data_IF_641156723176
#
_entry.id   IF_641156723176
#
_cell.length_a   1.000
_cell.length_b   1.000
_cell.length_c   1.000
_cell.angle_alpha   90.00
_cell.angle_beta   90.00
_cell.angle_gamma   90.00
#
_symmetry.space_group_name_H-M   'P 1'
#
loop_
_entity.id
_entity.type
_entity.pdbx_description
1 polymer ?
#
# COMPACT_ATOMS: atom_id res chain seq x y z
N UNK A 1 17.75 -24.58 -29.71
CA UNK A 1 19.42 -25.18 -28.70
C UNK A 1 18.36 -26.30 -28.28
N UNK A 2 18.82 -27.38 -27.79
CA UNK A 2 18.29 -28.47 -26.93
C UNK A 2 17.08 -27.99 -25.78
N UNK A 3 16.24 -28.08 -25.74
CA UNK A 3 14.93 -27.41 -24.49
C UNK A 3 15.56 -28.07 -23.21
N UNK A 4 16.61 -28.40 -23.02
CA UNK A 4 17.29 -28.85 -21.62
C UNK A 4 18.58 -28.21 -21.51
N UNK A 5 19.38 -28.00 -22.18
CA UNK A 5 20.49 -26.76 -22.28
C UNK A 5 19.42 -25.28 -21.81
N UNK A 6 18.48 -25.09 -22.33
CA UNK A 6 17.74 -23.75 -22.22
C UNK A 6 17.28 -23.48 -20.91
N UNK A 7 16.64 -24.82 -20.34
CA UNK A 7 15.90 -24.92 -19.33
C UNK A 7 17.05 -24.67 -18.04
N UNK A 8 18.03 -25.48 -18.56
CA UNK A 8 18.76 -25.62 -17.38
C UNK A 8 20.09 -24.61 -17.07
N UNK A 9 19.70 -23.52 -18.00
CA UNK A 9 20.73 -21.77 -18.22
C UNK A 9 19.60 -21.17 -17.29
N UNK A 10 18.57 -20.94 -17.45
CA UNK A 10 17.44 -20.26 -17.05
C UNK A 10 16.75 -20.55 -15.57
N UNK A 11 16.93 -22.34 -14.87
CA UNK A 11 16.09 -22.23 -14.24
C UNK A 11 16.95 -21.94 -12.74
N UNK A 12 18.21 -21.55 -12.21
CA UNK A 12 18.81 -20.82 -11.61
C UNK A 12 17.80 -19.37 -11.05
N UNK A 13 17.75 -18.45 -12.63
CA UNK A 13 17.00 -17.45 -12.07
C UNK A 13 15.83 -17.30 -11.92
N UNK A 14 14.77 -18.20 -12.42
CA UNK A 14 13.56 -18.94 -11.83
C UNK A 14 13.13 -19.38 -10.41
N UNK A 15 13.98 -20.20 -10.24
CA UNK A 15 14.39 -20.17 -8.78
C UNK A 15 14.25 -19.02 -7.98
N UNK A 16 15.15 -18.58 -8.17
CA UNK A 16 15.33 -17.43 -7.03
C UNK A 16 14.63 -16.17 -7.48
N UNK A 17 14.32 -16.10 -8.03
CA UNK A 17 12.69 -15.37 -8.61
C UNK A 17 11.58 -15.49 -7.68
N UNK A 18 10.84 -17.05 -7.79
CA UNK A 18 10.50 -17.83 -6.48
C UNK A 18 10.58 -17.90 -5.17
N UNK A 19 11.66 -17.79 -4.62
CA UNK A 19 12.30 -17.89 -3.81
C UNK A 19 12.15 -16.27 -2.99
N UNK A 20 12.69 -15.38 -3.98
CA UNK A 20 12.62 -13.78 -3.10
C UNK A 20 11.87 -12.98 -3.54
N UNK A 21 10.61 -12.97 -4.36
CA UNK A 21 9.27 -12.87 -4.92
C UNK A 21 8.14 -13.31 -4.58
N UNK A 22 8.03 -14.49 -5.00
CA UNK A 22 6.80 -15.01 -5.42
C UNK A 22 6.31 -15.39 -3.74
N UNK A 23 7.47 -16.10 -3.18
CA UNK A 23 7.12 -16.35 -1.81
C UNK A 23 6.55 -15.14 -0.28
N UNK A 24 7.37 -14.40 -0.46
CA UNK A 24 7.27 -12.98 -0.05
C UNK A 24 5.38 -12.35 0.16
N UNK A 25 5.08 -12.51 -1.69
CA UNK A 25 3.83 -12.02 -1.87
C UNK A 25 2.80 -13.05 -1.47
N UNK A 26 3.15 -14.44 -1.56
CA UNK A 26 2.14 -15.09 -1.34
C UNK A 26 1.99 -14.95 0.44
N UNK A 27 3.08 -14.89 1.37
CA UNK A 27 3.28 -14.64 2.75
C UNK A 27 1.74 -13.53 3.06
N UNK A 28 1.89 -12.26 2.10
CA UNK A 28 1.31 -11.07 2.52
C UNK A 28 0.33 -11.08 2.37
N UNK A 29 -0.20 -12.14 1.17
CA UNK A 29 -1.88 -12.48 0.68
C UNK A 29 -2.51 -13.36 1.54
N UNK A 30 -1.54 -14.35 2.74
CA UNK A 30 -1.78 -14.99 3.60
C UNK A 30 -2.49 -14.13 5.15
N UNK A 31 -1.38 -13.52 5.19
CA UNK A 31 -1.45 -12.19 6.19
C UNK A 31 -2.54 -11.69 6.22
N UNK A 32 -2.94 -10.88 4.63
CA UNK A 32 -4.20 -10.07 4.98
C UNK A 32 -5.48 -10.37 5.11
N UNK A 33 -5.48 -11.92 5.24
CA UNK A 33 -6.47 -12.50 5.41
C UNK A 33 -7.03 -12.67 6.98
N UNK A 34 -6.10 -12.37 8.00
CA UNK A 34 -5.85 -12.28 9.32
C UNK A 34 -5.90 -10.49 10.04
N UNK A 35 -6.56 -10.11 10.83
CA UNK A 35 -6.56 -8.95 11.17
C UNK A 35 -5.97 -9.00 12.34
N UNK A 36 -5.73 -7.42 13.08
CA UNK A 36 -4.97 -7.90 14.51
C UNK A 36 -6.12 -7.69 15.76
N UNK A 37 -5.93 -8.72 17.05
CA UNK A 37 -7.21 -8.70 18.32
C UNK A 37 -7.29 -7.52 18.57
N UNK A 38 -8.36 -7.04 18.51
CA UNK A 38 -8.97 -6.12 19.47
C UNK A 38 -8.45 -5.99 20.75
N UNK A 39 -8.16 -4.52 21.51
CA UNK A 39 -7.31 -4.55 22.66
C UNK A 39 -8.08 -5.01 23.83
N UNK A 40 -8.06 -5.75 24.49
CA UNK A 40 -8.88 -5.72 25.66
C UNK A 40 -8.16 -4.69 26.77
N UNK A 41 -9.34 -4.33 27.26
CA UNK A 41 -9.16 -3.32 27.84
C UNK A 41 -9.86 -2.95 29.33
N UNK A 42 -8.94 -3.11 30.36
CA UNK A 42 -9.47 -3.03 31.81
C UNK A 42 -9.99 -2.04 32.09
N UNK A 43 -10.57 -1.19 33.03
CA UNK A 43 -10.35 0.12 33.78
C UNK A 43 -9.33 -0.54 35.15
N UNK A 44 -8.50 0.72 35.06
CA UNK A 44 -7.72 0.70 35.93
C UNK A 44 -7.71 1.82 36.66
N UNK A 45 -7.80 1.57 38.07
CA UNK A 45 -8.31 3.02 39.33
C UNK A 45 -6.84 3.40 39.45
N UNK A 46 -5.70 4.72 38.48
CA UNK A 46 -5.10 4.84 38.65
C UNK A 46 -4.66 6.07 39.81
N UNK A 47 -4.38 5.93 41.54
CA UNK A 47 -4.10 6.26 42.34
C UNK A 47 -2.76 7.22 42.70
N UNK A 48 -3.23 8.85 42.16
CA UNK A 48 -2.38 9.46 42.54
C UNK A 48 -1.99 10.06 44.27
N UNK A 49 -0.80 10.39 44.86
CA UNK A 49 -0.60 10.31 45.97
C UNK A 49 -1.48 11.27 46.64
N UNK A 50 -1.75 12.60 45.97
CA UNK A 50 -2.52 13.64 46.83
C UNK A 50 -3.61 13.85 45.60
N UNK A 51 -3.75 13.54 45.45
CA UNK A 51 -5.20 13.78 44.04
C UNK A 51 -6.44 12.74 44.02
N UNK A 52 -7.06 11.83 44.63
CA UNK A 52 -7.40 10.58 44.68
C UNK A 52 -7.72 9.95 43.63
N UNK A 53 -8.57 9.12 43.58
CA UNK A 53 -8.12 7.66 42.22
C UNK A 53 -9.04 7.94 40.78
N UNK A 54 -8.68 8.16 39.88
CA UNK A 54 -9.02 8.82 39.00
C UNK A 54 -9.22 6.81 37.84
N UNK A 55 -10.44 6.59 37.40
CA UNK A 55 -10.39 5.55 36.37
C UNK A 55 -9.94 5.88 34.95
N UNK A 56 -8.94 5.04 34.60
CA UNK A 56 -8.24 5.12 33.38
C UNK A 56 -7.95 3.76 32.70
N UNK A 57 -8.72 3.83 31.35
CA UNK A 57 -8.54 2.54 30.59
C UNK A 57 -7.42 2.21 30.02
N UNK A 58 -7.01 1.18 30.35
CA UNK A 58 -5.66 0.82 30.00
C UNK A 58 -5.87 -0.65 29.52
N UNK A 59 -4.65 -1.38 28.64
CA UNK A 59 -4.68 -1.90 27.78
C UNK A 59 -4.25 -3.51 28.71
N UNK A 60 -4.97 -4.26 29.00
CA UNK A 60 -4.45 -5.11 29.75
C UNK A 60 -3.58 -6.39 28.89
N UNK A 61 -2.22 -6.26 29.31
CA UNK A 61 -1.15 -6.82 28.65
C UNK A 61 -1.16 -8.48 28.79
N UNK A 62 -1.61 -8.62 29.75
CA UNK A 62 -1.40 -10.26 30.49
C UNK A 62 -2.53 -10.96 29.36
N UNK A 63 -4.02 -9.81 29.29
CA UNK A 63 -4.98 -10.93 28.42
C UNK A 63 -4.34 -10.91 27.05
N UNK A 64 -4.05 -9.73 26.63
CA UNK A 64 -2.75 -9.58 25.11
C UNK A 64 -1.99 -10.26 24.94
N UNK A 65 -0.93 -11.22 26.05
CA UNK A 65 0.14 -11.97 25.89
C UNK A 65 -1.33 -13.18 25.38
N UNK A 66 -1.59 -13.74 26.53
CA UNK A 66 -2.27 -15.16 25.77
C UNK A 66 -2.98 -15.10 25.18
N UNK A 67 -3.61 -14.19 24.12
CA UNK A 67 -4.70 -14.15 23.01
C UNK A 67 -3.09 -14.17 21.71
N UNK A 68 -2.43 -13.96 22.12
CA UNK A 68 -0.99 -13.71 21.16
C UNK A 68 -0.11 -14.88 21.12
N UNK A 69 0.01 -15.92 22.24
CA UNK A 69 0.38 -16.75 22.31
C UNK A 69 -0.60 -18.05 22.06
N UNK A 70 -1.84 -18.20 21.84
CA UNK A 70 -2.49 -18.53 21.75
C UNK A 70 -2.80 -18.90 19.58
N UNK A 71 -2.84 -17.20 19.11
CA UNK A 71 -3.37 -17.11 17.79
C UNK A 71 -2.05 -15.63 17.33
N UNK A 72 -0.84 -16.13 17.04
CA UNK A 72 0.22 -15.45 17.18
C UNK A 72 -0.25 -14.59 15.60
N UNK A 73 -0.95 -14.78 14.42
CA UNK A 73 -1.10 -14.95 13.28
C UNK A 73 -2.33 -14.00 13.16
N UNK A 74 -3.54 -13.43 14.48
CA UNK A 74 -4.31 -12.47 14.45
C UNK A 74 -5.23 -13.61 14.57
N UNK A 75 -6.63 -12.99 14.33
CA UNK A 75 -7.78 -13.63 14.12
C UNK A 75 -8.17 -13.29 12.66
N UNK A 76 -8.61 -14.78 12.34
CA UNK A 76 -9.30 -14.35 11.05
C UNK A 76 -10.02 -14.06 10.43
N UNK A 77 -10.42 -13.03 9.32
CA UNK A 77 -11.05 -11.93 9.11
C UNK A 77 -11.75 -12.30 7.27
N UNK A 78 -10.83 -13.31 6.86
CA UNK A 78 -11.18 -13.45 5.65
C UNK A 78 -11.26 -12.66 4.56
N UNK A 79 -12.27 -12.17 3.63
CA UNK A 79 -12.27 -11.09 3.37
C UNK A 79 -13.34 -9.92 3.80
N UNK A 80 -13.14 -9.78 4.97
CA UNK A 80 -13.94 -8.51 6.12
C UNK A 80 -12.95 -7.41 6.13
N UNK A 81 -12.00 -7.57 5.24
CA UNK A 81 -10.53 -6.42 5.59
C UNK A 81 -11.04 -5.48 4.47
N UNK A 82 -11.16 -6.50 3.30
CA UNK A 82 -11.53 -5.49 1.87
C UNK A 82 -12.50 -5.26 1.76
N UNK A 83 -13.77 -5.54 2.33
CA UNK A 83 -14.92 -4.89 2.02
C UNK A 83 -15.39 -4.22 3.17
N UNK A 84 -14.63 -3.64 3.89
CA UNK A 84 -14.55 -2.87 4.81
C UNK A 84 -14.63 -1.39 4.48
N UNK A 85 -14.98 -0.24 5.21
CA UNK A 85 -15.34 1.37 4.81
C UNK A 85 -14.24 1.83 4.65
N UNK A 86 -12.93 0.67 5.01
CA UNK A 86 -11.76 1.63 4.77
C UNK A 86 -10.78 1.32 3.65
N UNK A 87 -11.65 0.22 2.73
CA UNK A 87 -11.42 -0.46 1.76
C UNK A 87 -12.21 -0.33 0.84
N UNK A 88 -12.98 -1.39 0.21
CA UNK A 88 -13.72 -1.49 -0.85
C UNK A 88 -15.27 -0.54 -0.55
N UNK A 89 -15.63 -0.35 0.97
CA UNK A 89 -16.54 0.12 1.58
C UNK A 89 -18.09 -0.55 0.60
N UNK A 90 -18.16 -1.91 0.80
CA UNK A 90 -19.74 -2.25 -0.37
C UNK A 90 -20.72 -1.68 0.23
N UNK A 91 -21.08 -1.96 1.55
CA UNK A 91 -22.02 -1.82 1.92
C UNK A 91 -22.71 0.60 2.18
N UNK A 92 -21.82 0.80 2.33
CA UNK A 92 -21.50 2.12 2.14
C UNK A 92 -22.02 2.73 0.43
N UNK A 93 -21.12 1.47 -0.84
CA UNK A 93 -21.64 1.72 -1.62
C UNK A 93 -22.82 1.39 -2.31
N UNK A 94 -23.63 0.59 -1.86
CA UNK A 94 -25.09 0.18 -1.81
C UNK A 94 -25.90 1.20 -0.79
N UNK A 95 -25.57 1.66 0.18
CA UNK A 95 -26.51 2.61 0.83
C UNK A 95 -26.06 3.85 0.07
N UNK A 96 -25.15 4.55 -0.41
CA UNK A 96 -25.33 5.46 -1.58
C UNK A 96 -25.73 5.15 -2.82
N UNK A 97 -25.67 4.65 -3.48
CA UNK A 97 -26.24 3.95 -4.80
C UNK A 97 -27.92 3.15 -4.22
N UNK A 98 -28.02 3.02 -3.50
CA UNK A 98 -29.67 3.66 -2.75
C UNK A 98 -30.74 4.74 -2.66
N UNK A 99 -29.80 5.59 -2.42
CA UNK A 99 -29.93 6.96 -1.02
C UNK A 99 -29.70 7.69 -2.18
N UNK A 100 -29.54 7.65 -3.27
CA UNK A 100 -29.41 9.21 -3.77
C UNK A 100 -29.63 10.00 -4.47
N UNK A 101 -29.78 11.33 -4.63
CA UNK A 101 -30.50 12.16 -5.15
C UNK A 101 -30.18 13.01 -6.82
N UNK A 102 -29.53 12.03 -7.67
CA UNK A 102 -28.65 12.09 -8.80
C UNK A 102 -27.72 11.71 -9.10
N UNK A 103 -26.50 11.62 -10.12
CA UNK A 103 -25.20 11.01 -10.49
C UNK A 103 -24.37 12.31 -9.98
N UNK A 104 -24.39 13.28 -9.51
CA UNK A 104 -23.54 13.86 -9.20
C UNK A 104 -23.21 14.16 -7.89
N UNK A 105 -24.37 13.79 -7.14
CA UNK A 105 -24.55 13.12 -5.18
C UNK A 105 -23.89 11.93 -5.03
N UNK A 106 -24.21 11.30 -5.82
CA UNK A 106 -23.32 9.67 -6.23
C UNK A 106 -21.70 9.80 -6.13
N UNK A 107 -21.23 10.61 -7.16
CA UNK A 107 -19.98 10.60 -7.54
C UNK A 107 -18.99 11.39 -6.25
N UNK A 108 -19.68 12.59 -5.67
CA UNK A 108 -19.73 13.11 -4.29
C UNK A 108 -19.50 12.54 -3.19
N UNK A 109 -20.22 11.84 -2.85
CA UNK A 109 -20.29 11.05 -1.92
C UNK A 109 -19.58 9.47 -1.81
N UNK A 110 -19.33 8.91 -3.13
CA UNK A 110 -18.26 7.96 -3.40
C UNK A 110 -16.81 8.69 -3.16
N UNK A 111 -16.64 9.99 -3.90
CA UNK A 111 -15.42 10.73 -3.37
C UNK A 111 -15.12 10.91 -2.48
N UNK A 112 -15.99 10.64 -1.19
CA UNK A 112 -15.71 11.17 0.19
C UNK A 112 -15.01 10.04 0.54
N UNK A 113 -15.28 8.93 0.52
CA UNK A 113 -14.87 7.96 1.07
C UNK A 113 -13.29 7.35 0.93
N UNK A 114 -12.44 7.39 1.90
CA UNK A 114 -10.95 7.60 2.01
C UNK A 114 -9.96 6.59 0.89
N UNK A 115 -10.89 5.83 0.43
CA UNK A 115 -10.13 4.52 -0.55
C UNK A 115 -10.58 5.78 -1.96
N UNK A 116 -11.40 5.57 -1.87
CA UNK A 116 -11.55 6.23 -3.29
C UNK A 116 -11.11 7.64 -3.71
N UNK A 117 -11.00 8.40 -2.82
CA UNK A 117 -10.47 10.08 -2.49
C UNK A 117 -8.90 9.45 -3.35
N UNK A 118 -8.01 8.66 -2.30
CA UNK A 118 -6.88 8.40 -2.47
C UNK A 118 -6.52 7.40 -3.85
N UNK A 119 -7.37 6.46 -4.45
CA UNK A 119 -7.10 6.43 -5.74
C UNK A 119 -7.45 6.78 -6.78
N UNK A 120 -8.16 7.69 -6.88
CA UNK A 120 -8.69 9.19 -8.03
C UNK A 120 -7.55 10.42 -7.86
N UNK A 121 -7.02 10.78 -6.80
CA UNK A 121 -5.73 11.43 -6.54
C UNK A 121 -4.56 10.43 -7.50
N UNK A 122 -4.33 9.08 -6.83
CA UNK A 122 -2.93 8.09 -7.31
C UNK A 122 -3.14 7.88 -9.12
N UNK A 123 -4.72 8.00 -9.48
CA UNK A 123 -4.71 7.86 -10.77
C UNK A 123 -4.93 9.36 -11.24
N UNK A 124 -5.27 10.26 -11.38
CA UNK A 124 -5.48 11.56 -11.76
C UNK A 124 -3.68 12.43 -12.09
N UNK A 125 -2.43 11.70 -10.30
CA UNK A 125 -1.37 11.84 -10.49
C UNK A 125 -0.68 11.21 -11.83
N UNK A 126 -0.87 9.70 -12.00
CA UNK A 126 -0.18 9.21 -13.12
C UNK A 126 -1.00 9.91 -14.18
N UNK A 127 -1.94 9.96 -14.61
CA UNK A 127 -2.27 10.17 -15.67
C UNK A 127 -1.75 11.47 -16.26
N UNK A 128 -1.62 12.51 -15.29
CA UNK A 128 -1.18 14.22 -15.87
C UNK A 128 0.74 13.93 -15.64
N UNK A 129 1.40 13.30 -14.78
CA UNK A 129 2.71 13.28 -14.33
C UNK A 129 3.29 12.44 -14.96
N UNK A 130 3.05 11.20 -15.40
CA UNK A 130 3.68 10.45 -16.42
C UNK A 130 3.80 10.89 -18.33
N UNK A 131 3.06 10.97 -18.86
CA UNK A 131 2.86 12.20 -19.76
C UNK A 131 4.32 13.23 -19.73
N UNK A 132 3.58 14.32 -18.95
CA UNK A 132 5.16 15.33 -18.90
C UNK A 132 6.07 14.92 -18.58
N UNK A 133 6.43 13.78 -17.69
CA UNK A 133 7.53 13.72 -17.39
C UNK A 133 8.56 12.71 -18.52
N UNK A 134 7.58 12.22 -19.47
CA UNK A 134 7.92 11.39 -20.89
C UNK A 134 8.04 12.53 -21.89
N UNK A 135 7.32 13.19 -21.74
CA UNK A 135 7.74 14.10 -22.78
C UNK A 135 8.95 15.33 -22.36
N UNK A 136 9.15 15.88 -21.08
CA UNK A 136 10.35 15.88 -20.69
C UNK A 136 11.70 15.49 -21.28
N UNK A 137 11.11 14.04 -20.43
CA UNK A 137 12.87 13.33 -21.06
C UNK A 137 13.07 12.65 -22.66
N UNK A 138 12.07 13.33 -23.26
CA UNK A 138 12.20 13.08 -24.50
C UNK A 138 13.09 14.44 -25.02
N UNK A 139 12.20 15.14 -24.55
CA UNK A 139 13.29 16.57 -24.93
C UNK A 139 14.74 16.69 -24.63
N UNK A 140 14.95 16.50 -23.34
CA UNK A 140 15.90 16.69 -22.93
C UNK A 140 17.13 15.34 -23.78
N UNK A 141 16.34 14.12 -24.19
CA UNK A 141 16.96 12.82 -24.87
C UNK A 141 17.55 13.70 -26.67
N UNK A 142 16.10 14.37 -27.02
CA UNK A 142 17.01 14.83 -27.98
C UNK A 142 17.81 16.07 -28.04
N UNK A 143 17.85 16.85 -27.18
CA UNK A 143 19.08 17.75 -26.79
C UNK A 143 20.39 17.78 -26.64
N UNK A 144 20.34 16.26 -26.25
CA UNK A 144 21.54 15.99 -25.51
C UNK A 144 22.30 14.94 -26.98
N UNK A 145 21.21 14.66 -27.58
CA UNK A 145 21.96 14.32 -28.95
C UNK A 145 22.17 14.85 -29.92
N UNK A 146 21.45 16.47 -30.27
CA UNK A 146 22.01 17.42 -30.93
C UNK A 146 23.34 18.09 -30.46
N UNK A 147 24.14 18.06 -29.41
CA UNK A 147 25.03 18.64 -28.49
C UNK A 147 26.79 17.73 -29.86
N UNK A 148 27.43 18.50 -29.73
CA UNK A 148 28.86 18.51 -30.44
C UNK A 148 29.63 17.46 -29.23
N UNK A 149 30.21 15.99 -29.86
CA UNK A 149 30.85 15.14 -29.20
C UNK A 149 32.04 15.46 -27.90
N UNK A 150 32.44 16.71 -27.76
CA UNK A 150 32.91 17.21 -27.18
C UNK A 150 32.52 17.18 -25.74
N UNK A 151 31.24 17.83 -25.90
CA UNK A 151 30.42 18.48 -24.49
C UNK A 151 29.52 17.11 -23.55
N UNK A 152 28.87 16.28 -25.15
CA UNK A 152 28.45 15.48 -24.89
C UNK A 152 28.36 14.64 -23.34
N UNK A 153 29.21 13.55 -22.35
CA UNK A 153 29.24 13.14 -21.67
C UNK A 153 29.29 13.65 -20.27
N UNK A 154 29.84 15.26 -20.51
CA UNK A 154 29.65 15.92 -19.00
C UNK A 154 27.78 16.28 -19.00
N UNK A 155 27.28 16.60 -20.34
CA UNK A 155 25.81 16.97 -20.63
C UNK A 155 24.69 15.69 -20.12
N UNK A 156 24.85 14.67 -20.30
CA UNK A 156 24.79 13.48 -20.29
C UNK A 156 24.27 13.74 -18.49
N UNK A 157 25.72 13.24 -18.05
CA UNK A 157 25.55 13.23 -16.53
C UNK A 157 25.31 14.30 -16.14
N UNK A 158 25.20 15.48 -15.79
CA UNK A 158 24.33 16.41 -15.06
C UNK A 158 23.02 16.14 -15.65
N UNK A 159 22.32 15.97 -16.46
CA UNK A 159 21.00 15.67 -17.07
C UNK A 159 20.29 14.24 -16.20
N UNK A 160 20.84 13.43 -16.15
CA UNK A 160 20.53 12.29 -15.42
C UNK A 160 21.01 12.23 -13.70
N UNK A 161 21.85 13.04 -13.21
CA UNK A 161 21.82 13.38 -11.86
C UNK A 161 20.40 13.22 -10.68
N UNK A 162 19.55 14.89 -11.58
CA UNK A 162 18.22 14.63 -10.90
C UNK A 162 17.23 13.75 -11.05
N UNK A 163 17.60 12.69 -11.90
CA UNK A 163 16.78 11.23 -12.17
C UNK A 163 17.18 10.08 -11.41
N UNK A 164 18.23 10.09 -10.90
CA UNK A 164 18.55 9.12 -9.88
C UNK A 164 18.67 9.16 -8.23
N UNK A 165 18.31 10.23 -7.76
CA UNK A 165 18.27 10.94 -6.86
C UNK A 165 16.73 11.20 -6.56
#
# INVERSE_FOLDING_TARGET
>A
MPHRTFFAFILPSLIAMVLFIALPIVSVVVQSLYVEHPRAMVEVENCQPFGGCTKDMQVDSAAMAQLQAEQPMGQFNGFGTYLNRGHLAVNEIGAILSSNSGFGDVAARIYNLPFYKALAFTLAFCFVVTPLAMGLGFIIALAVNAIPRMIKGPVIFFSLLPMII
#
